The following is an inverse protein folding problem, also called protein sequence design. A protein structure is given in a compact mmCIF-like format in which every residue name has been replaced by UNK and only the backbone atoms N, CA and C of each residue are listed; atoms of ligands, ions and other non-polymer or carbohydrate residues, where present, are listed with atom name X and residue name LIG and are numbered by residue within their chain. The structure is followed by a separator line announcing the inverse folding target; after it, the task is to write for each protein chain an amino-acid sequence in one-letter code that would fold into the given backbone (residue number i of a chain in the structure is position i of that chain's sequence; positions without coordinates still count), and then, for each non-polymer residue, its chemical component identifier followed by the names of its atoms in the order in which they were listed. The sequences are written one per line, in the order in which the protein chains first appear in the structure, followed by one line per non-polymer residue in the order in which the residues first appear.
data_IF_851226401456
#
_entry.id   IF_851226401456
#
_cell.length_a   1.000
_cell.length_b   1.000
_cell.length_c   1.000
_cell.angle_alpha   90.00
_cell.angle_beta   90.00
_cell.angle_gamma   90.00
#
_symmetry.space_group_name_H-M   'P 1'
#
loop_
_entity.id
_entity.type
_entity.pdbx_description
1 polymer ?
2 non-polymer ?
3 water ?
#
# COMPACT_ATOMS: atom_id res chain seq x y z
N UNK A 24 8.73 -7.89 19.55
CA UNK A 24 8.18 -7.89 18.17
C UNK A 24 9.12 -7.12 17.23
N UNK A 25 9.24 -7.62 15.99
CA UNK A 25 10.15 -7.04 14.99
C UNK A 25 9.43 -6.69 13.68
N UNK A 26 9.87 -5.61 13.03
CA UNK A 26 9.30 -5.16 11.75
C UNK A 26 9.58 -6.18 10.65
N UNK A 27 8.59 -6.45 9.81
CA UNK A 27 8.76 -7.38 8.70
C UNK A 27 8.86 -6.58 7.41
N UNK A 28 10.02 -6.62 6.74
CA UNK A 28 10.12 -5.85 5.50
C UNK A 28 9.28 -6.49 4.38
N UNK A 29 9.02 -5.72 3.32
CA UNK A 29 8.22 -6.26 2.21
C UNK A 29 8.89 -7.50 1.60
N UNK A 30 8.07 -8.48 1.25
CA UNK A 30 8.53 -9.79 0.79
C UNK A 30 8.50 -10.01 -0.72
N UNK A 31 7.54 -9.39 -1.41
CA UNK A 31 7.46 -9.55 -2.87
C UNK A 31 7.22 -8.21 -3.55
N UNK A 32 7.10 -8.24 -4.87
CA UNK A 32 6.89 -7.03 -5.65
C UNK A 32 5.70 -6.20 -5.15
N UNK A 33 4.58 -6.88 -4.88
CA UNK A 33 3.35 -6.22 -4.42
C UNK A 33 3.57 -5.49 -3.10
N UNK A 34 4.22 -6.16 -2.15
CA UNK A 34 4.50 -5.53 -0.87
C UNK A 34 5.50 -4.38 -0.97
N UNK A 35 6.53 -4.54 -1.80
CA UNK A 35 7.54 -3.48 -1.98
C UNK A 35 6.95 -2.21 -2.56
N UNK A 36 6.15 -2.34 -3.62
CA UNK A 36 5.54 -1.17 -4.25
C UNK A 36 4.52 -0.51 -3.31
N UNK A 37 3.79 -1.31 -2.53
CA UNK A 37 2.78 -0.77 -1.63
C UNK A 37 3.46 -0.02 -0.47
N UNK A 38 4.46 -0.67 0.13
CA UNK A 38 5.24 -0.10 1.24
C UNK A 38 5.89 1.21 0.81
N UNK A 39 6.55 1.18 -0.34
CA UNK A 39 7.25 2.33 -0.89
C UNK A 39 6.31 3.48 -1.24
N UNK A 40 5.16 3.15 -1.83
CA UNK A 40 4.22 4.19 -2.22
C UNK A 40 3.67 4.91 -0.98
N UNK A 41 3.33 4.14 0.05
CA UNK A 41 2.85 4.73 1.29
C UNK A 41 3.89 5.70 1.87
N UNK A 42 5.12 5.22 1.94
CA UNK A 42 6.22 6.01 2.49
C UNK A 42 6.48 7.28 1.67
N UNK A 43 6.47 7.13 0.36
CA UNK A 43 6.73 8.28 -0.53
C UNK A 43 5.67 9.38 -0.40
N UNK A 44 4.41 8.99 -0.44
CA UNK A 44 3.33 9.96 -0.35
C UNK A 44 3.21 10.63 1.02
N UNK A 45 3.28 9.84 2.09
CA UNK A 45 3.12 10.38 3.44
C UNK A 45 4.40 10.97 4.00
N UNK A 46 5.54 10.60 3.42
CA UNK A 46 6.84 11.04 3.92
C UNK A 46 7.31 10.27 5.15
N UNK A 47 6.60 9.20 5.53
CA UNK A 47 6.97 8.37 6.67
C UNK A 47 6.79 6.88 6.36
N UNK A 48 7.85 6.10 6.57
CA UNK A 48 7.78 4.67 6.33
C UNK A 48 6.75 3.98 7.24
N UNK A 49 6.01 2.99 6.71
CA UNK A 49 5.10 2.22 7.58
C UNK A 49 5.84 1.38 8.63
N UNK A 50 7.16 1.23 8.47
CA UNK A 50 7.98 0.45 9.41
C UNK A 50 8.10 -1.01 8.99
N UNK A 51 6.97 -1.66 8.80
CA UNK A 51 6.95 -3.05 8.39
C UNK A 51 5.60 -3.33 7.78
N UNK A 52 5.44 -4.54 7.25
CA UNK A 52 4.20 -4.91 6.56
C UNK A 52 3.04 -5.24 7.50
N UNK A 53 3.32 -5.50 8.78
CA UNK A 53 2.23 -5.78 9.73
C UNK A 53 1.94 -4.63 10.68
N UNK A 54 2.76 -3.58 10.66
CA UNK A 54 2.54 -2.45 11.56
C UNK A 54 1.21 -1.75 11.28
N UNK A 55 0.53 -1.33 12.36
CA UNK A 55 -0.68 -0.54 12.23
C UNK A 55 -0.35 0.74 11.47
N UNK A 56 -1.18 1.09 10.51
CA UNK A 56 -0.94 2.28 9.71
C UNK A 56 -1.60 3.51 10.34
N UNK A 57 -0.94 4.68 10.22
CA UNK A 57 -1.52 5.89 10.73
C UNK A 57 -2.69 6.34 9.86
N UNK A 58 -3.55 7.20 10.41
CA UNK A 58 -4.71 7.67 9.67
C UNK A 58 -4.26 8.70 8.62
N UNK A 59 -4.83 8.62 7.43
CA UNK A 59 -4.50 9.54 6.35
C UNK A 59 -5.64 10.49 6.06
N UNK A 60 -5.31 11.62 5.42
CA UNK A 60 -6.35 12.52 4.95
C UNK A 60 -6.75 11.99 3.57
N UNK A 61 -7.80 12.55 2.98
CA UNK A 61 -8.27 12.02 1.69
C UNK A 61 -7.32 12.29 0.51
N UNK A 62 -6.52 13.35 0.59
CA UNK A 62 -5.59 13.67 -0.51
C UNK A 62 -4.45 12.65 -0.57
N UNK A 63 -3.90 12.30 0.59
CA UNK A 63 -2.83 11.31 0.66
C UNK A 63 -3.37 9.95 0.24
N UNK A 64 -4.58 9.63 0.69
CA UNK A 64 -5.19 8.34 0.32
C UNK A 64 -5.42 8.26 -1.19
N UNK A 65 -5.87 9.36 -1.80
CA UNK A 65 -6.13 9.41 -3.25
C UNK A 65 -4.85 9.27 -4.05
N UNK A 66 -3.78 9.92 -3.60
CA UNK A 66 -2.49 9.82 -4.28
C UNK A 66 -1.91 8.42 -4.20
N UNK A 67 -1.99 7.79 -3.03
CA UNK A 67 -1.49 6.43 -2.88
C UNK A 67 -2.30 5.52 -3.82
N UNK A 68 -3.62 5.69 -3.80
CA UNK A 68 -4.51 4.88 -4.64
C UNK A 68 -4.21 5.05 -6.13
N UNK A 69 -4.05 6.29 -6.58
CA UNK A 69 -3.73 6.57 -7.98
C UNK A 69 -2.41 5.89 -8.39
N UNK A 70 -1.38 6.04 -7.55
CA UNK A 70 -0.08 5.43 -7.85
C UNK A 70 -0.13 3.92 -7.88
N UNK A 71 -0.81 3.31 -6.91
CA UNK A 71 -0.93 1.85 -6.90
C UNK A 71 -1.73 1.34 -8.09
N UNK A 72 -2.78 2.08 -8.46
CA UNK A 72 -3.61 1.71 -9.60
C UNK A 72 -2.79 1.72 -10.90
N UNK A 73 -1.96 2.75 -11.05
CA UNK A 73 -1.10 2.85 -12.23
C UNK A 73 -0.11 1.70 -12.32
N UNK A 74 0.54 1.40 -11.20
CA UNK A 74 1.54 0.33 -11.16
C UNK A 74 0.94 -1.07 -11.23
N UNK A 75 -0.16 -1.32 -10.52
CA UNK A 75 -0.81 -2.64 -10.55
C UNK A 75 -1.67 -2.86 -11.80
N UNK A 76 -2.00 -1.77 -12.50
CA UNK A 76 -2.87 -1.78 -13.70
C UNK A 76 -4.25 -2.39 -13.39
N UNK A 77 -4.76 -2.00 -12.23
CA UNK A 77 -6.08 -2.41 -11.76
C UNK A 77 -6.53 -1.33 -10.80
N UNK A 78 -7.84 -1.24 -10.55
CA UNK A 78 -8.35 -0.16 -9.69
C UNK A 78 -8.17 -0.34 -8.19
N UNK A 79 -7.44 0.60 -7.59
CA UNK A 79 -7.25 0.69 -6.17
C UNK A 79 -7.83 2.05 -5.83
N UNK A 80 -8.74 2.11 -4.86
CA UNK A 80 -9.42 3.36 -4.53
C UNK A 80 -8.91 3.95 -3.22
N UNK A 81 -9.21 5.22 -2.99
CA UNK A 81 -8.87 5.86 -1.73
C UNK A 81 -9.49 5.07 -0.57
N UNK A 82 -10.72 4.55 -0.74
CA UNK A 82 -11.34 3.74 0.31
C UNK A 82 -10.54 2.47 0.62
N UNK A 83 -9.99 1.82 -0.41
CA UNK A 83 -9.15 0.61 -0.24
C UNK A 83 -7.95 0.93 0.64
N UNK A 84 -7.37 2.09 0.38
CA UNK A 84 -6.21 2.54 1.12
C UNK A 84 -6.60 2.82 2.57
N UNK A 85 -7.69 3.57 2.74
CA UNK A 85 -8.17 3.99 4.06
C UNK A 85 -8.64 2.85 4.98
N UNK A 86 -9.11 1.76 4.39
CA UNK A 86 -9.62 0.65 5.18
C UNK A 86 -8.58 -0.46 5.45
N UNK A 87 -7.36 -0.30 4.93
CA UNK A 87 -6.30 -1.28 5.14
C UNK A 87 -5.66 -1.10 6.51
N UNK A 88 -5.61 -2.17 7.31
CA UNK A 88 -5.01 -2.12 8.66
C UNK A 88 -3.50 -2.00 8.60
N UNK A 89 -2.92 -2.65 7.60
CA UNK A 89 -1.47 -2.66 7.44
C UNK A 89 -1.11 -2.81 5.98
N UNK A 90 0.17 -2.70 5.66
CA UNK A 90 0.62 -2.82 4.28
C UNK A 90 0.32 -4.20 3.69
N UNK A 91 0.43 -5.24 4.50
CA UNK A 91 0.15 -6.59 4.00
C UNK A 91 -1.26 -6.66 3.39
N UNK A 92 -2.24 -6.08 4.09
CA UNK A 92 -3.65 -6.06 3.62
C UNK A 92 -3.83 -5.28 2.32
N UNK A 93 -3.21 -4.11 2.24
CA UNK A 93 -3.30 -3.31 1.03
C UNK A 93 -2.56 -3.99 -0.13
N UNK A 94 -1.41 -4.57 0.17
CA UNK A 94 -0.61 -5.23 -0.86
C UNK A 94 -1.33 -6.45 -1.45
N UNK A 95 -2.17 -7.10 -0.64
CA UNK A 95 -2.98 -8.24 -1.09
C UNK A 95 -3.87 -7.83 -2.27
N UNK A 96 -4.45 -6.62 -2.18
CA UNK A 96 -5.31 -6.10 -3.26
C UNK A 96 -4.47 -5.85 -4.51
N UNK A 97 -3.29 -5.26 -4.32
CA UNK A 97 -2.37 -5.01 -5.42
C UNK A 97 -1.93 -6.32 -6.08
N UNK A 98 -1.64 -7.32 -5.26
CA UNK A 98 -1.14 -8.61 -5.75
C UNK A 98 -2.14 -9.30 -6.67
N UNK A 99 -3.43 -9.22 -6.34
CA UNK A 99 -4.46 -9.87 -7.18
C UNK A 99 -4.41 -9.33 -8.60
N UNK A 100 -4.09 -8.05 -8.76
CA UNK A 100 -3.98 -7.47 -10.10
C UNK A 100 -2.70 -7.84 -10.84
N UNK A 101 -1.60 -7.92 -10.12
CA UNK A 101 -0.33 -8.27 -10.75
C UNK A 101 -0.39 -9.69 -11.32
N UNK A 102 -0.97 -10.62 -10.57
CA UNK A 102 -1.05 -12.01 -11.04
C UNK A 102 -2.08 -12.24 -12.16
N UNK A 103 -3.02 -11.30 -12.34
CA UNK A 103 -4.01 -11.39 -13.41
C UNK A 103 -3.57 -10.65 -14.68
N UNK A 104 -2.46 -9.91 -14.61
CA UNK A 104 -1.97 -9.12 -15.74
C UNK A 104 -1.55 -9.90 -16.97
X LIG B 1 9.99 -0.35 13.57
X LIG C 1 -2.28 -11.69 2.75
#
# INVERSE_FOLDING_TARGET
SNAGVALPSPQNGEQPNPTGPALNVDVPPRDAAERVTFATWAIVTGKSPGGIFNELPRLDDEAAAKIAQRLSERAEGPITAEDVLTSSNIEALADKVRTYLEAGQIDGFVRTLRA
ZN ZN
ZN ZN
#
